data_IF_373536046950
#
_entry.id   IF_373536046950
#
_cell.length_a   1.000
_cell.length_b   1.000
_cell.length_c   1.000
_cell.angle_alpha   90.00
_cell.angle_beta   90.00
_cell.angle_gamma   90.00
#
_symmetry.space_group_name_H-M   'P 1'
#
loop_
_entity.id
_entity.type
_entity.pdbx_description
1 polymer ?
#
# COMPACT_ATOMS: atom_id res chain seq x y z
N UNK A 1 31.36 10.41 -10.19
CA UNK A 1 30.81 11.26 -7.90
C UNK A 1 29.68 10.62 -8.14
N UNK A 2 29.60 9.27 -7.41
CA UNK A 2 28.25 9.26 -6.78
C UNK A 2 28.12 10.40 -5.46
N UNK A 3 26.88 10.82 -5.69
CA UNK A 3 26.70 11.90 -4.13
C UNK A 3 26.41 10.71 -3.16
N UNK A 4 26.73 10.71 -2.06
CA UNK A 4 25.99 9.40 -1.25
C UNK A 4 24.88 10.15 -0.66
N UNK A 5 24.42 11.50 -0.72
CA UNK A 5 23.27 11.82 -0.29
C UNK A 5 22.01 11.52 -1.49
N UNK A 6 22.03 10.83 -2.20
CA UNK A 6 21.06 10.47 -3.03
C UNK A 6 20.48 9.37 -2.09
N UNK A 7 20.60 8.33 -1.53
CA UNK A 7 20.10 7.34 -0.69
C UNK A 7 18.92 7.63 0.37
N UNK A 8 19.13 9.02 0.92
CA UNK A 8 18.48 9.46 1.83
C UNK A 8 17.35 10.11 1.41
N UNK A 9 16.68 9.91 0.35
CA UNK A 9 15.30 10.52 -0.22
C UNK A 9 14.18 9.77 -0.15
N UNK A 10 14.28 8.50 0.03
CA UNK A 10 13.83 7.76 -0.24
C UNK A 10 13.08 7.19 1.48
N UNK A 11 12.40 8.61 1.63
CA UNK A 11 11.64 8.37 2.85
C UNK A 11 10.36 8.16 3.53
N UNK A 12 9.61 8.82 2.88
CA UNK A 12 8.22 9.23 2.71
C UNK A 12 7.44 8.59 1.28
N UNK A 13 8.16 9.93 0.56
CA UNK A 13 8.01 10.09 -1.08
C UNK A 13 7.52 8.76 -1.48
N UNK A 14 8.29 7.35 -1.45
CA UNK A 14 7.88 5.76 -2.00
C UNK A 14 6.41 5.14 -1.61
N UNK A 15 5.65 6.13 -0.39
CA UNK A 15 4.30 5.84 -0.33
C UNK A 15 3.19 6.20 -1.00
N UNK A 16 3.84 7.87 -1.04
CA UNK A 16 2.86 8.52 -2.16
C UNK A 16 3.05 7.89 -3.46
N UNK A 17 4.08 7.32 -3.61
CA UNK A 17 4.28 6.53 -5.09
C UNK A 17 2.99 5.43 -5.34
N UNK A 18 3.67 4.66 -4.24
CA UNK A 18 2.37 3.12 -3.92
C UNK A 18 1.11 3.82 -4.12
N UNK A 19 0.68 4.80 -3.52
CA UNK A 19 -0.39 5.27 -3.87
C UNK A 19 -1.31 5.44 -4.30
N UNK A 20 -0.32 6.39 -5.34
CA UNK A 20 -0.59 6.80 -6.77
C UNK A 20 -1.01 5.35 -7.64
N UNK A 21 -0.03 4.09 -7.68
CA UNK A 21 -0.24 2.99 -7.83
C UNK A 21 -1.56 2.76 -7.57
N UNK A 22 -2.12 2.21 -6.52
CA UNK A 22 -3.23 1.82 -5.54
C UNK A 22 -4.28 2.60 -6.12
N UNK A 23 -4.34 4.21 -6.22
CA UNK A 23 -5.35 4.85 -6.65
C UNK A 23 -5.81 4.61 -8.17
N UNK A 24 -4.62 4.72 -8.90
CA UNK A 24 -4.92 4.00 -10.43
C UNK A 24 -5.46 2.90 -10.89
N UNK A 25 -5.22 1.54 -10.03
CA UNK A 25 -5.75 0.19 -9.80
C UNK A 25 -7.02 -0.02 -9.65
N UNK A 26 -7.68 1.02 -8.53
CA UNK A 26 -9.29 0.97 -8.29
C UNK A 26 -9.79 1.88 -9.27
N UNK A 27 -9.38 3.09 -10.22
CA UNK A 27 -10.17 3.68 -10.83
C UNK A 27 -9.61 3.20 -12.29
N UNK A 28 -8.95 2.39 -13.02
CA UNK A 28 -9.00 1.73 -14.36
C UNK A 28 -9.02 0.38 -13.88
N UNK A 29 -9.39 -0.34 -12.96
CA UNK A 29 -9.07 -2.03 -13.35
C UNK A 29 -7.92 -2.24 -13.36
N UNK A 30 -6.89 -1.79 -13.49
CA UNK A 30 -5.49 -2.96 -13.72
C UNK A 30 -4.22 -1.72 -13.31
N UNK A 31 -2.84 -2.48 -13.73
CA UNK A 31 -1.93 -1.74 -13.10
C UNK A 31 -1.44 -0.78 -13.92
N UNK A 32 -1.21 0.34 -13.19
CA UNK A 32 -0.34 1.20 -14.81
C UNK A 32 0.94 0.82 -15.52
N UNK A 33 1.49 -0.22 -14.87
CA UNK A 33 2.69 -0.77 -15.69
C UNK A 33 2.35 -2.02 -16.11
N UNK A 34 0.99 -1.94 -16.16
CA UNK A 34 0.76 -3.52 -17.37
C UNK A 34 1.20 -3.72 -18.26
N UNK A 35 1.95 -4.79 -18.83
CA UNK A 35 2.40 -5.61 -19.63
C UNK A 35 1.89 -6.00 -20.49
N UNK A 36 -0.11 -5.17 -20.86
CA UNK A 36 -0.81 -6.44 -21.82
C UNK A 36 -0.36 -6.44 -23.27
N UNK A 37 0.01 -7.68 -23.73
CA UNK A 37 0.43 -7.90 -25.02
C UNK A 37 2.36 -8.46 -24.99
N UNK A 38 2.87 -8.00 -24.17
CA UNK A 38 4.03 -8.40 -23.89
C UNK A 38 3.99 -10.43 -23.78
N UNK A 39 3.15 -10.58 -23.22
CA UNK A 39 3.32 -12.41 -23.20
C UNK A 39 3.76 -13.05 -24.61
N UNK A 40 4.45 -12.86 -26.17
CA UNK A 40 4.64 -13.07 -26.83
C UNK A 40 6.01 -12.95 -26.59
N UNK A 41 7.07 -12.15 -26.08
CA UNK A 41 8.57 -12.08 -25.71
C UNK A 41 8.80 -12.30 -24.41
N UNK A 42 8.95 -13.79 -24.26
CA UNK A 42 9.70 -14.08 -23.00
C UNK A 42 10.33 -13.06 -22.10
N UNK A 43 11.20 -12.24 -22.76
CA UNK A 43 12.32 -11.37 -22.05
C UNK A 43 11.54 -10.55 -21.44
N UNK A 44 9.93 -9.60 -21.61
CA UNK A 44 9.27 -9.24 -21.11
C UNK A 44 8.49 -9.64 -20.13
N UNK A 45 8.63 -10.79 -19.84
CA UNK A 45 7.60 -11.24 -18.55
C UNK A 45 8.93 -11.32 -17.25
N UNK A 46 9.85 -10.62 -17.28
CA UNK A 46 11.18 -10.85 -16.22
C UNK A 46 10.67 -9.65 -15.35
N UNK A 47 11.19 -9.43 -14.13
CA UNK A 47 11.15 -8.50 -12.97
C UNK A 47 11.81 -6.96 -13.72
N UNK A 48 12.85 -6.95 -14.54
CA UNK A 48 13.67 -6.54 -14.63
C UNK A 48 13.18 -5.45 -15.80
N UNK A 49 12.26 -5.83 -16.98
CA UNK A 49 11.54 -5.51 -17.25
C UNK A 49 10.36 -4.82 -17.01
N UNK A 50 9.81 -5.56 -15.91
CA UNK A 50 9.35 -4.19 -15.49
C UNK A 50 9.50 -3.34 -14.35
N UNK A 51 10.95 -3.22 -13.78
CA UNK A 51 11.38 -2.24 -13.46
C UNK A 51 12.17 -1.10 -14.29
N UNK A 52 12.37 -1.68 -16.04
CA UNK A 52 12.68 -0.84 -17.07
C UNK A 52 11.17 -0.10 -17.31
N UNK A 53 10.64 -0.36 -17.44
CA UNK A 53 9.05 0.26 -17.28
C UNK A 53 8.68 1.37 -16.71
N UNK A 54 8.72 0.70 -15.18
CA UNK A 54 8.74 1.68 -13.61
C UNK A 54 9.48 2.77 -14.20
N UNK A 55 10.72 2.68 -14.89
CA UNK A 55 11.68 4.16 -14.75
C UNK A 55 11.55 4.66 -16.08
N UNK A 56 11.01 4.06 -17.16
CA UNK A 56 11.15 4.78 -18.61
C UNK A 56 9.92 5.17 -19.04
N UNK A 57 9.04 3.77 -18.82
CA UNK A 57 7.44 4.24 -19.64
C UNK A 57 6.60 5.15 -18.86
N UNK A 58 6.19 6.57 -19.86
CA UNK A 58 4.74 7.31 -19.56
C UNK A 58 3.76 6.92 -19.15
N UNK A 59 3.51 6.80 -17.72
CA UNK A 59 2.07 6.13 -17.69
C UNK A 59 1.04 7.08 -18.55
N UNK A 60 -0.23 6.00 -18.93
CA UNK A 60 -1.40 6.81 -20.09
C UNK A 60 -2.53 6.71 -19.06
N UNK A 61 -3.04 7.78 -18.28
CA UNK A 61 -4.08 8.18 -18.00
C UNK A 61 -5.19 7.67 -18.51
N UNK A 62 -5.96 6.82 -18.44
CA UNK A 62 -7.51 6.31 -19.49
C UNK A 62 -8.72 8.04 -19.40
N UNK A 63 -8.77 7.88 -20.75
CA UNK A 63 -9.78 9.35 -20.76
C UNK A 63 -11.08 9.23 -20.64
N UNK A 64 -11.29 8.07 -19.72
CA UNK A 64 -12.93 7.75 -19.09
C UNK A 64 -12.64 8.34 -17.73
N UNK A 65 -11.42 8.61 -17.28
CA UNK A 65 -11.02 9.15 -15.79
C UNK A 65 -11.71 10.82 -15.93
N UNK A 66 -11.82 11.41 -15.11
CA UNK A 66 -12.29 12.74 -14.71
C UNK A 66 -10.96 13.59 -14.40
N UNK A 67 -11.21 14.72 -15.00
CA UNK A 67 -9.57 16.08 -15.30
C UNK A 67 -9.44 16.24 -14.04
N UNK A 68 -9.47 15.77 -12.78
CA UNK A 68 -9.68 15.99 -11.42
C UNK A 68 -8.60 14.26 -10.78
N UNK A 69 -9.38 13.54 -11.30
CA UNK A 69 -8.60 12.14 -10.80
C UNK A 69 -7.12 12.02 -11.90
N UNK A 70 -7.32 12.28 -13.25
CA UNK A 70 -6.33 12.56 -14.00
C UNK A 70 -5.14 12.99 -13.25
N UNK A 71 -5.41 14.74 -13.08
CA UNK A 71 -4.83 15.09 -12.09
C UNK A 71 -3.85 14.99 -10.96
N UNK A 72 -4.21 14.39 -10.28
CA UNK A 72 -4.09 13.65 -9.16
C UNK A 72 -3.34 12.17 -9.06
N UNK A 73 -3.59 11.69 -9.93
CA UNK A 73 -2.54 10.58 -10.54
C UNK A 73 -1.35 10.70 -11.31
N UNK A 74 -1.18 11.96 -11.92
CA UNK A 74 0.26 12.39 -12.42
C UNK A 74 0.83 13.16 -11.03
N UNK A 75 0.30 13.80 -10.15
CA UNK A 75 0.81 14.24 -9.13
C UNK A 75 1.61 12.77 -8.25
N UNK A 76 1.07 11.95 -8.12
CA UNK A 76 1.72 11.15 -7.40
C UNK A 76 2.71 10.22 -7.81
N UNK A 77 2.07 10.01 -9.15
CA UNK A 77 3.06 9.23 -10.41
C UNK A 77 4.19 9.82 -11.31
N UNK A 78 4.75 10.99 -10.64
CA UNK A 78 5.66 11.80 -10.72
C UNK A 78 6.87 10.98 -10.50
N UNK A 79 7.56 10.45 -11.64
CA UNK A 79 9.13 9.87 -11.38
C UNK A 79 9.96 10.47 -10.67
N UNK A 80 9.89 11.82 -10.71
CA UNK A 80 11.21 13.04 -9.74
C UNK A 80 10.56 12.75 -8.34
N UNK A 81 10.53 12.25 -7.30
CA UNK A 81 10.16 12.30 -5.82
C UNK A 81 10.38 13.97 -5.47
N UNK A 82 11.06 15.08 -6.03
CA UNK A 82 11.05 16.40 -5.39
C UNK A 82 10.05 17.19 -5.92
N UNK A 83 9.31 16.72 -6.68
CA UNK A 83 8.23 17.03 -7.84
C UNK A 83 6.91 16.64 -7.57
N UNK A 84 7.27 15.21 -6.80
CA UNK A 84 5.93 13.93 -6.46
C UNK A 84 4.97 15.25 -5.48
N UNK A 85 3.52 14.78 -5.67
CA UNK A 85 2.59 15.32 -4.86
C UNK A 85 2.77 14.90 -3.80
N UNK A 86 2.71 15.53 -2.40
CA UNK A 86 3.11 14.61 -1.32
C UNK A 86 4.68 14.98 -0.16
N UNK A 87 5.38 15.31 -1.95
CA UNK A 87 6.69 14.91 -1.37
C UNK A 87 7.63 16.48 -1.01
N UNK A 88 6.51 17.89 -1.25
CA UNK A 88 7.24 18.99 -0.86
C UNK A 88 7.26 19.46 0.43
N UNK A 89 8.43 20.04 1.28
CA UNK A 89 9.27 20.08 2.85
C UNK A 89 7.95 20.48 3.07
N UNK A 90 7.52 21.74 2.82
CA UNK A 90 6.55 22.72 3.52
C UNK A 90 5.46 22.11 3.34
N UNK A 91 4.50 21.84 2.10
CA UNK A 91 3.08 21.14 2.28
C UNK A 91 2.91 20.51 1.70
N UNK A 92 3.62 19.12 1.92
CA UNK A 92 2.95 18.23 1.24
C UNK A 92 1.89 17.67 1.66
N UNK A 93 1.68 17.11 2.66
CA UNK A 93 0.33 16.46 2.90
C UNK A 93 -0.37 17.58 3.01
N UNK A 94 -0.54 19.16 3.25
CA UNK A 94 -1.33 19.71 2.48
C UNK A 94 -2.05 20.28 0.88
N UNK A 95 -0.97 19.86 0.16
CA UNK A 95 -1.08 19.48 -0.99
C UNK A 95 -1.73 18.35 -1.81
N UNK A 96 -1.77 17.31 -0.91
CA UNK A 96 -3.11 16.56 -0.94
C UNK A 96 -4.23 16.65 -0.73
N UNK A 97 -4.02 16.71 0.44
CA UNK A 97 -5.90 17.15 1.38
C UNK A 97 -6.50 17.93 0.69
N UNK A 98 -5.51 19.70 -0.01
CA UNK A 98 -6.26 20.24 -0.74
C UNK A 98 -6.38 20.08 -2.39
N UNK A 99 -5.72 19.10 -2.68
CA UNK A 99 -6.47 18.72 -4.28
C UNK A 99 -7.41 18.62 -4.74
N UNK A 100 -8.03 19.18 -5.53
CA UNK A 100 -9.27 19.35 -6.26
C UNK A 100 -9.95 17.59 -6.31
N UNK A 101 -9.20 16.66 -6.73
CA UNK A 101 -9.94 15.25 -6.40
C UNK A 101 -10.40 15.06 -5.07
N UNK A 102 -9.79 15.45 -4.03
CA UNK A 102 -10.05 15.39 -2.62
C UNK A 102 -11.62 16.54 -1.91
N UNK A 103 -11.36 17.21 -3.17
CA UNK A 103 -12.53 18.79 -2.67
C UNK A 103 -14.13 18.12 -1.76
N UNK A 104 -14.30 17.31 -1.61
CA UNK A 104 -15.67 17.10 -1.28
C UNK A 104 -15.27 15.98 0.31
N UNK A 105 -14.20 15.56 0.70
CA UNK A 105 -14.03 15.44 1.97
C UNK A 105 -13.69 16.20 2.69
N UNK A 106 -14.81 16.01 3.99
CA UNK A 106 -14.11 16.73 5.52
C UNK A 106 -12.95 15.56 6.12
N UNK A 107 -11.82 15.98 6.06
CA UNK A 107 -10.60 15.02 6.73
C UNK A 107 -11.19 14.91 8.28
N UNK A 108 -11.35 15.93 9.01
CA UNK A 108 -11.82 15.62 10.01
C UNK A 108 -12.57 14.55 10.60
N UNK A 109 -14.07 14.71 9.97
CA UNK A 109 -14.97 13.61 10.28
C UNK A 109 -14.32 12.40 9.15
N UNK A 110 -13.49 12.74 8.62
CA UNK A 110 -13.12 11.32 8.25
C UNK A 110 -12.23 10.52 9.09
N UNK A 111 -11.54 11.23 10.08
CA UNK A 111 -10.54 11.02 10.93
C UNK A 111 -11.11 9.79 12.03
N UNK A 112 -12.63 10.45 12.44
CA UNK A 112 -13.15 10.60 13.40
C UNK A 112 -14.48 9.51 12.75
N UNK A 113 -14.10 8.94 11.61
CA UNK A 113 -14.79 7.66 11.01
C UNK A 113 -16.34 8.21 11.10
N UNK A 114 -16.51 9.49 11.01
CA UNK A 114 -18.24 9.95 10.81
C UNK A 114 -18.72 10.11 8.94
N UNK A 115 -17.85 9.77 8.68
CA UNK A 115 -18.24 9.73 6.80
C UNK A 115 -18.51 8.49 7.08
N UNK A 116 -19.97 7.98 6.23
CA UNK A 116 -20.65 6.71 5.91
C UNK A 116 -19.67 6.39 4.78
N UNK A 117 -18.92 4.88 4.90
CA UNK A 117 -18.39 4.46 3.62
C UNK A 117 -19.01 3.98 2.54
N UNK A 118 -18.76 4.14 1.01
CA UNK A 118 -19.43 4.19 0.08
C UNK A 118 -19.81 2.77 -0.09
N UNK A 119 -19.76 1.68 0.44
CA UNK A 119 -19.64 0.40 0.37
C UNK A 119 -19.65 -0.36 1.63
N UNK A 120 -20.19 -1.04 2.60
CA UNK A 120 -20.14 -2.06 3.43
C UNK A 120 -20.74 -3.50 2.74
N UNK A 121 -19.23 -4.08 3.11
CA UNK A 121 -19.83 -5.76 2.72
C UNK A 121 -20.89 -6.61 3.61
N UNK A 122 -21.36 -7.16 3.16
CA UNK A 122 -22.40 -8.31 3.73
C UNK A 122 -22.10 -9.27 4.73
N UNK A 123 -22.37 -9.03 5.87
CA UNK A 123 -21.65 -10.16 6.98
C UNK A 123 -22.89 -10.64 6.67
N UNK A 124 -22.79 -12.28 6.86
CA UNK A 124 -24.00 -13.41 7.63
C UNK A 124 -24.12 -13.76 9.20
N UNK A 125 -22.70 -13.76 9.73
CA UNK A 125 -22.60 -14.23 11.35
C UNK A 125 -20.77 -13.49 11.32
N UNK A 126 -20.28 -13.46 12.79
CA UNK A 126 -19.66 -12.93 13.21
C UNK A 126 -18.75 -13.73 12.79
N UNK A 127 -18.83 -15.03 12.05
CA UNK A 127 -17.49 -16.03 11.88
C UNK A 127 -17.44 -15.75 10.53
N UNK A 128 -18.40 -14.90 9.57
CA UNK A 128 -18.30 -14.86 8.30
C UNK A 128 -16.62 -14.97 7.79
N UNK A 129 -16.68 -16.10 6.61
CA UNK A 129 -15.13 -16.10 5.99
C UNK A 129 -15.74 -15.91 4.43
N UNK A 130 -16.69 -15.04 3.78
CA UNK A 130 -17.19 -15.02 2.31
C UNK A 130 -15.88 -14.36 1.74
N UNK A 131 -15.37 -13.29 2.43
CA UNK A 131 -14.41 -12.23 1.73
C UNK A 131 -12.80 -12.84 2.10
N UNK A 132 -12.32 -13.93 2.34
CA UNK A 132 -11.19 -14.26 2.07
C UNK A 132 -11.27 -15.71 1.31
N UNK A 133 -9.85 -15.45 0.61
CA UNK A 133 -10.19 -16.27 -0.37
C UNK A 133 -10.09 -18.18 0.43
N UNK A 134 -10.90 -18.89 -0.11
CA UNK A 134 -11.07 -20.37 -0.22
C UNK A 134 -8.91 -20.96 0.09
N UNK A 135 -8.47 -20.45 -1.14
CA UNK A 135 -7.24 -21.40 -0.64
C UNK A 135 -7.12 -20.97 0.74
N UNK A 136 -7.09 -19.95 1.36
CA UNK A 136 -7.12 -20.05 2.99
C UNK A 136 -7.40 -21.01 4.09
N UNK A 137 -9.12 -20.55 3.59
CA UNK A 137 -9.99 -21.03 4.21
C UNK A 137 -10.29 -22.36 4.22
N UNK A 138 -10.19 -23.36 3.45
CA UNK A 138 -10.11 -24.43 3.27
C UNK A 138 -8.77 -24.64 3.78
N UNK A 139 -7.80 -24.64 4.43
CA UNK A 139 -6.63 -24.93 4.49
C UNK A 139 -6.91 -25.37 5.94
N UNK A 140 -5.95 -26.56 6.81
CA UNK A 140 -6.44 -27.02 8.16
C UNK A 140 -6.04 -26.17 9.20
N UNK A 141 -7.15 -25.63 9.91
CA UNK A 141 -6.38 -24.90 11.18
C UNK A 141 -5.40 -25.82 11.95
N UNK A 142 -4.06 -25.41 11.80
CA UNK A 142 -3.07 -26.26 12.51
C UNK A 142 -1.85 -25.45 12.14
N UNK A 143 -0.80 -25.83 12.94
CA UNK A 143 0.37 -24.85 12.91
C UNK A 143 1.08 -25.93 12.59
N UNK A 144 1.43 -25.77 11.30
CA UNK A 144 3.14 -26.70 10.84
C UNK A 144 3.76 -27.26 12.10
N UNK A 145 4.43 -28.32 12.10
CA UNK A 145 4.93 -29.16 13.16
C UNK A 145 6.48 -28.76 12.25
N UNK A 146 6.97 -28.63 14.06
CA UNK A 146 8.45 -28.36 14.30
C UNK A 146 9.47 -29.09 13.64
N UNK A 147 10.66 -28.64 13.02
CA UNK A 147 11.59 -29.46 12.82
C UNK A 147 12.82 -29.02 14.04
N UNK A 148 12.91 -29.95 15.02
CA UNK A 148 14.31 -29.80 15.82
C UNK A 148 15.33 -29.63 15.46
N UNK A 149 15.73 -29.73 14.60
CA UNK A 149 17.48 -29.68 14.30
C UNK A 149 17.24 -28.04 13.55
N UNK A 150 16.18 -27.80 13.20
CA UNK A 150 16.49 -26.17 12.70
C UNK A 150 16.16 -25.64 13.92
N UNK A 151 15.03 -25.88 14.73
CA UNK A 151 15.43 -24.75 16.01
C UNK A 151 15.73 -24.46 16.80
N UNK A 152 16.55 -25.88 16.80
CA UNK A 152 18.08 -26.19 18.16
C UNK A 152 19.32 -25.06 17.15
N UNK A 153 19.50 -24.53 15.72
CA UNK A 153 19.99 -23.71 15.37
C UNK A 153 20.12 -21.87 16.14
N UNK A 154 19.03 -21.97 16.21
CA UNK A 154 18.32 -20.55 15.90
C UNK A 154 18.67 -19.93 17.32
N UNK A 155 19.27 -18.38 17.20
CA UNK A 155 20.06 -17.97 18.52
C UNK A 155 18.31 -16.98 19.37
N UNK A 156 17.87 -17.72 20.53
CA UNK A 156 17.05 -17.55 21.08
C UNK A 156 16.95 -15.87 21.46
N UNK A 157 18.20 -15.92 21.79
CA UNK A 157 18.45 -14.06 22.45
C UNK A 157 18.35 -13.21 21.35
N UNK A 158 17.82 -13.13 20.27
CA UNK A 158 17.37 -12.48 18.97
C UNK A 158 16.23 -12.41 19.10
N UNK A 159 15.62 -12.44 19.93
CA UNK A 159 13.89 -12.48 20.70
C UNK A 159 13.80 -12.10 21.75
N UNK A 160 14.48 -11.67 22.32
CA UNK A 160 14.73 -11.51 23.94
C UNK A 160 13.89 -9.71 23.99
N UNK A 161 12.81 -9.82 24.72
CA UNK A 161 11.98 -8.11 24.86
C UNK A 161 10.66 -8.48 23.72
N UNK A 162 10.19 -9.71 22.75
CA UNK A 162 9.32 -9.84 22.34
C UNK A 162 8.06 -9.74 22.93
N UNK A 163 8.01 -10.20 23.81
CA UNK A 163 6.95 -10.04 24.70
C UNK A 163 6.09 -8.81 24.67
N UNK A 164 4.62 -8.33 24.45
CA UNK A 164 3.83 -6.82 24.46
C UNK A 164 2.28 -7.63 24.89
N UNK A 165 2.36 -6.60 25.99
CA UNK A 165 0.57 -6.85 26.19
C UNK A 165 0.40 -5.60 25.98
N UNK A 166 -0.92 -5.46 25.70
CA UNK A 166 -1.32 -3.76 24.88
C UNK A 166 -2.03 -2.71 26.33
N UNK A 167 -0.93 -2.32 26.71
CA UNK A 167 -1.95 -1.65 28.64
C UNK A 167 -3.45 -0.86 28.56
N UNK A 168 -3.47 -0.77 26.87
CA UNK A 168 -5.10 0.21 26.96
C UNK A 168 -6.03 -1.04 26.53
N UNK A 169 -6.01 -2.38 26.61
CA UNK A 169 -7.07 -3.65 26.86
C UNK A 169 -6.86 -4.01 28.28
N UNK A 170 -5.64 -3.56 29.25
CA UNK A 170 -5.68 -4.05 30.39
C UNK A 170 -7.30 -3.77 30.89
N UNK A 171 -8.14 -4.36 31.37
CA UNK A 171 -9.05 -3.53 32.62
C UNK A 171 -8.60 -3.41 33.53
N UNK A 172 -9.10 -2.55 34.62
CA UNK A 172 -8.60 -2.19 35.70
C UNK A 172 -8.80 -3.27 37.14
N UNK A 173 -9.08 -4.53 36.50
CA UNK A 173 -9.75 -5.57 37.05
C UNK A 173 -8.50 -6.54 37.43
N UNK A 174 -7.03 -6.36 36.19
CA UNK A 174 -5.50 -6.91 36.16
C UNK A 174 -4.70 -6.08 36.45
N UNK A 175 -5.02 -4.96 37.30
CA UNK A 175 -3.67 -4.69 38.54
C UNK A 175 -4.05 -5.08 39.69
N UNK A 176 -3.16 -6.39 39.93
CA UNK A 176 -2.94 -6.55 41.38
C UNK A 176 -1.51 -6.43 41.77
#
# INVERSE_FOLDING_TARGET
MHNPLSSYLADYSVDWWALGVLMFEMLAGRSPFDIVGAADNPDQNTEDYLFQVILEKTIRIPRSLSVKAASILKGFLNKNPKERLGCHPGTGFTDITSHPFYRSIDWELLEQKHITPPYKPPLKSERDLEHFDKQFTDEPVILTPDDTKTINKIDQSEFDGFEYINPLLMSSEDCV
#
